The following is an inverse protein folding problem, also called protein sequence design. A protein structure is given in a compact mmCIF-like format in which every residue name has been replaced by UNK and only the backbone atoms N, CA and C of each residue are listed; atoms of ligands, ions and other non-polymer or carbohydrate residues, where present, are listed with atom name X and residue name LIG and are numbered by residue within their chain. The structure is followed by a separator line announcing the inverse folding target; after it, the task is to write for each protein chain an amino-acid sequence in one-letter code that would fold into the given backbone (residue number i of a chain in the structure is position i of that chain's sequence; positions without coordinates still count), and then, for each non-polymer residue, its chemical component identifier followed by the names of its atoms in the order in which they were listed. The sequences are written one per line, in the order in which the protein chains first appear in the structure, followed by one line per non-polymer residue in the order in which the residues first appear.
data_IF_955280419776
#
_entry.id   IF_955280419776
#
_cell.length_a   1.000
_cell.length_b   1.000
_cell.length_c   1.000
_cell.angle_alpha   90.00
_cell.angle_beta   90.00
_cell.angle_gamma   90.00
#
_symmetry.space_group_name_H-M   'P 1'
#
loop_
_entity.id
_entity.type
_entity.pdbx_description
1 polymer ?
#
# COMPACT_ATOMS: atom_id res chain seq x y z
N UNK A 1 27.21 10.95 4.28
CA UNK A 1 28.31 9.70 3.83
C UNK A 1 27.66 9.03 2.55
N UNK A 2 28.21 9.24 1.70
CA UNK A 2 28.19 9.38 0.00
C UNK A 2 28.24 7.79 -0.07
N UNK A 3 27.03 7.16 -0.69
CA UNK A 3 26.98 5.73 -0.83
C UNK A 3 28.04 5.73 -1.90
N UNK A 4 28.86 4.66 -1.34
CA UNK A 4 30.28 4.12 -2.58
C UNK A 4 28.96 3.34 -3.07
N UNK A 5 28.98 3.35 -4.32
CA UNK A 5 28.39 3.00 -5.40
C UNK A 5 29.41 1.65 -5.95
N UNK A 6 29.07 0.40 -5.57
CA UNK A 6 30.07 -0.60 -5.60
C UNK A 6 30.91 -0.34 -7.15
N UNK A 7 32.27 -0.79 -7.02
CA UNK A 7 32.95 -0.83 -8.26
C UNK A 7 32.84 -1.89 -9.20
N UNK A 8 31.90 -3.40 -8.40
CA UNK A 8 31.07 -4.04 -10.04
C UNK A 8 29.70 -4.06 -10.18
N UNK A 9 29.25 -2.88 -10.63
CA UNK A 9 27.65 -2.46 -10.61
C UNK A 9 27.67 -3.83 -12.30
N UNK A 10 28.70 -4.00 -12.99
CA UNK A 10 28.10 -4.53 -14.02
C UNK A 10 27.60 -5.67 -13.86
N UNK A 11 27.97 -6.62 -12.39
CA UNK A 11 27.21 -8.14 -12.58
C UNK A 11 25.97 -7.36 -12.15
N UNK A 12 24.86 -6.91 -11.46
CA UNK A 12 23.56 -6.66 -10.83
C UNK A 12 23.49 -6.29 -12.10
N UNK A 13 23.62 -5.57 -12.87
CA UNK A 13 23.41 -4.95 -14.08
C UNK A 13 23.28 -5.53 -15.67
N UNK A 14 24.17 -6.93 -15.89
CA UNK A 14 24.19 -7.95 -16.48
C UNK A 14 22.85 -9.06 -15.72
N UNK A 15 22.63 -9.25 -14.65
CA UNK A 15 21.57 -9.90 -14.43
C UNK A 15 20.15 -9.54 -14.64
N UNK A 16 20.47 -8.07 -14.35
CA UNK A 16 19.20 -7.24 -15.01
C UNK A 16 18.82 -7.44 -15.91
N UNK A 17 19.34 -6.89 -17.25
CA UNK A 17 19.71 -7.06 -18.19
C UNK A 17 19.06 -8.61 -18.92
N UNK A 18 19.78 -9.48 -18.34
CA UNK A 18 19.46 -10.95 -18.74
C UNK A 18 17.93 -11.28 -18.35
N UNK A 19 17.39 -10.88 -16.91
CA UNK A 19 15.89 -10.55 -16.59
C UNK A 19 15.13 -9.94 -17.52
N UNK A 20 15.55 -9.04 -17.92
CA UNK A 20 14.29 -7.75 -18.61
C UNK A 20 14.20 -8.68 -20.15
N UNK A 21 15.75 -9.35 -20.45
CA UNK A 21 15.30 -9.53 -22.01
C UNK A 21 14.50 -11.30 -21.94
N UNK A 22 14.80 -11.67 -20.76
CA UNK A 22 13.86 -13.28 -21.00
C UNK A 22 12.29 -12.90 -20.46
N UNK A 23 12.20 -12.33 -19.50
CA UNK A 23 10.66 -11.63 -18.85
C UNK A 23 10.08 -10.47 -20.25
N UNK A 24 10.70 -10.20 -21.15
CA UNK A 24 10.03 -9.30 -21.68
C UNK A 24 8.80 -9.08 -22.32
N UNK A 25 8.86 -10.37 -23.05
CA UNK A 25 7.11 -10.68 -23.56
C UNK A 25 5.80 -10.39 -21.91
N UNK A 26 6.57 -10.69 -20.92
CA UNK A 26 5.37 -10.91 -19.54
C UNK A 26 5.66 -9.24 -19.14
N UNK A 27 6.61 -8.70 -19.14
CA UNK A 27 6.40 -7.23 -18.86
C UNK A 27 5.99 -6.39 -19.53
N UNK A 28 5.91 -6.60 -20.93
CA UNK A 28 5.12 -5.73 -21.97
C UNK A 28 3.52 -5.90 -22.12
N UNK A 29 3.22 -7.09 -21.54
CA UNK A 29 2.24 -7.51 -21.50
C UNK A 29 1.29 -6.61 -20.67
N UNK A 30 2.29 -7.12 -19.05
CA UNK A 30 1.79 -6.82 -18.04
C UNK A 30 1.68 -4.90 -17.55
N UNK A 31 2.60 -4.74 -18.90
CA UNK A 31 2.86 -2.51 -19.05
C UNK A 31 1.23 -2.59 -19.72
N UNK A 32 1.12 -3.08 -20.48
CA UNK A 32 -0.08 -2.81 -21.33
C UNK A 32 -1.69 -3.05 -20.56
N UNK A 33 -1.41 -3.91 -19.88
CA UNK A 33 -2.75 -4.18 -19.41
C UNK A 33 -2.98 -3.56 -17.74
N UNK A 34 -1.45 -2.83 -17.27
CA UNK A 34 -2.22 -1.91 -16.67
C UNK A 34 -2.21 -0.67 -17.09
N UNK A 35 -2.07 -0.50 -18.17
CA UNK A 35 -2.33 0.87 -18.71
C UNK A 35 -3.85 0.69 -19.33
N UNK A 36 -4.31 -0.43 -19.93
CA UNK A 36 -5.79 -0.57 -20.65
C UNK A 36 -6.49 -1.56 -19.87
N UNK A 37 -6.18 -2.38 -18.89
CA UNK A 37 -7.60 -2.50 -18.49
C UNK A 37 -7.20 -1.99 -16.81
N UNK A 38 -8.91 -1.61 -16.91
CA UNK A 38 -8.92 -0.03 -15.50
C UNK A 38 -9.05 -0.74 -14.54
N UNK A 39 -9.05 -2.03 -13.98
CA UNK A 39 -9.43 -3.11 -13.24
C UNK A 39 -7.81 -3.33 -12.44
N UNK A 40 -6.82 -2.82 -13.38
CA UNK A 40 -5.32 -3.47 -13.01
C UNK A 40 -4.74 -1.96 -13.02
N UNK A 41 -5.45 -0.88 -13.38
CA UNK A 41 -4.37 0.25 -13.38
C UNK A 41 -3.91 0.76 -12.68
N UNK A 42 -4.36 0.75 -10.96
CA UNK A 42 -3.42 0.62 -9.85
C UNK A 42 -1.83 0.32 -10.20
N UNK A 43 -1.92 -0.85 -10.62
CA UNK A 43 -0.43 -1.51 -11.35
C UNK A 43 0.56 -0.82 -11.56
N UNK A 44 -0.07 0.58 -12.43
CA UNK A 44 1.41 1.09 -12.79
C UNK A 44 2.39 1.72 -11.54
N UNK A 45 1.42 1.97 -10.48
CA UNK A 45 1.94 2.89 -9.37
C UNK A 45 2.42 2.07 -8.75
N UNK A 46 2.53 0.34 -8.39
CA UNK A 46 3.28 -0.49 -7.65
C UNK A 46 4.59 -0.38 -7.71
N UNK A 47 5.41 -0.38 -8.90
CA UNK A 47 6.89 -0.19 -8.97
C UNK A 47 7.43 0.90 -8.30
N UNK A 48 6.53 1.96 -8.53
CA UNK A 48 7.06 3.55 -7.63
C UNK A 48 6.90 3.04 -6.32
N UNK A 49 5.98 2.74 -5.91
CA UNK A 49 5.70 2.66 -3.97
C UNK A 49 6.74 1.50 -3.81
N UNK A 50 7.20 0.62 -4.44
CA UNK A 50 7.98 -0.29 -4.16
C UNK A 50 9.77 0.21 -4.06
N UNK A 51 9.86 0.58 -5.18
CA UNK A 51 11.13 1.70 -5.14
C UNK A 51 11.28 2.52 -4.03
N UNK A 52 10.19 3.25 -3.42
CA UNK A 52 10.21 4.06 -2.78
C UNK A 52 10.31 3.34 -1.24
N UNK A 53 9.66 2.03 -1.32
CA UNK A 53 10.10 1.07 0.12
C UNK A 53 11.34 0.86 0.31
N UNK A 54 12.03 0.73 -0.66
CA UNK A 54 13.43 0.05 -0.72
C UNK A 54 14.01 0.96 -0.68
N UNK A 55 14.07 2.32 -1.19
CA UNK A 55 14.56 3.41 -0.66
C UNK A 55 14.83 3.63 0.52
N UNK A 56 14.02 3.83 1.05
CA UNK A 56 13.22 4.20 2.86
C UNK A 56 13.84 2.86 3.61
N UNK A 57 14.04 1.63 3.23
CA UNK A 57 14.48 0.23 4.13
C UNK A 57 16.01 -0.09 3.37
N UNK A 58 17.06 0.96 2.65
CA UNK A 58 18.12 0.73 2.64
C UNK A 58 19.29 0.55 3.43
N UNK A 59 18.96 1.43 4.28
CA UNK A 59 19.93 1.17 5.97
C UNK A 59 19.84 -0.06 5.97
N UNK A 60 18.52 -0.52 6.87
CA UNK A 60 18.20 -1.39 6.98
C UNK A 60 18.70 -2.93 6.42
N UNK A 61 18.62 -2.42 4.59
CA UNK A 61 18.84 -4.03 4.15
C UNK A 61 20.32 -3.80 3.99
N UNK A 62 21.09 -2.64 3.76
CA UNK A 62 22.55 -2.36 3.88
C UNK A 62 23.24 -3.21 5.46
N UNK A 63 22.48 -3.05 6.17
CA UNK A 63 22.93 -4.07 8.13
C UNK A 63 23.05 -5.69 7.69
N UNK A 64 22.04 -5.72 6.92
CA UNK A 64 21.64 -7.20 6.59
C UNK A 64 23.31 -8.53 6.33
N UNK A 65 23.65 -8.82 6.91
CA UNK A 65 24.81 -9.56 6.55
C UNK A 65 24.54 -10.88 5.65
N UNK A 66 24.89 -10.63 4.52
CA UNK A 66 24.34 -11.88 3.38
C UNK A 66 24.52 -13.43 3.69
N UNK A 67 23.27 -14.24 3.75
CA UNK A 67 23.51 -15.20 3.66
C UNK A 67 23.38 -16.20 2.58
N UNK A 68 24.21 -16.37 1.66
CA UNK A 68 23.71 -16.69 0.17
C UNK A 68 23.32 -18.32 0.70
N UNK A 69 22.35 -18.71 -0.67
CA UNK A 69 21.70 -19.80 -0.33
C UNK A 69 21.76 -20.69 -1.35
N UNK A 70 22.87 -20.89 -2.31
CA UNK A 70 22.92 -21.21 -3.59
C UNK A 70 22.16 -22.21 -4.03
N UNK A 71 22.04 -23.10 -3.31
CA UNK A 71 21.48 -24.92 -4.03
C UNK A 71 19.47 -24.08 -4.11
N UNK A 72 19.19 -23.75 -2.86
CA UNK A 72 17.84 -23.10 -2.79
C UNK A 72 17.44 -21.82 -3.54
N UNK A 73 18.29 -20.86 -4.23
CA UNK A 73 18.16 -20.26 -4.94
C UNK A 73 18.67 -20.38 -6.42
N UNK A 74 19.34 -20.99 -6.61
CA UNK A 74 19.45 -21.44 -8.21
C UNK A 74 18.58 -22.46 -8.70
N UNK A 75 18.07 -24.16 -7.69
CA UNK A 75 16.64 -24.39 -7.81
C UNK A 75 15.13 -23.63 -8.15
N UNK A 76 14.96 -22.90 -6.90
CA UNK A 76 13.83 -21.75 -7.11
C UNK A 76 14.14 -20.90 -8.79
N UNK A 77 15.06 -20.58 -9.00
CA UNK A 77 15.11 -19.92 -10.35
C UNK A 77 15.24 -20.72 -11.88
N UNK A 78 15.73 -22.23 -11.34
CA UNK A 78 15.46 -22.93 -12.29
C UNK A 78 13.90 -23.31 -12.56
N UNK A 79 12.90 -23.74 -11.22
CA UNK A 79 11.85 -24.20 -11.13
C UNK A 79 10.99 -22.22 -11.85
N UNK A 80 11.56 -21.26 -11.51
CA UNK A 80 10.84 -20.18 -12.28
C UNK A 80 10.99 -20.01 -13.65
N UNK A 81 12.42 -20.48 -14.40
CA UNK A 81 12.23 -20.30 -15.69
C UNK A 81 11.76 -21.41 -16.53
N UNK A 82 11.33 -22.86 -15.58
CA UNK A 82 10.64 -23.79 -16.38
C UNK A 82 9.16 -23.61 -15.76
N UNK A 83 8.81 -22.74 -15.20
CA UNK A 83 7.38 -22.45 -15.24
C UNK A 83 7.37 -21.24 -16.19
N UNK A 84 8.11 -20.54 -16.25
CA UNK A 84 7.88 -19.62 -17.87
C UNK A 84 7.93 -20.33 -18.81
N UNK A 85 8.60 -21.77 -19.45
CA UNK A 85 8.68 -22.19 -20.51
C UNK A 85 7.24 -23.04 -20.28
N UNK A 86 6.73 -23.82 -19.46
CA UNK A 86 5.35 -24.27 -19.38
C UNK A 86 4.63 -23.47 -19.87
N UNK A 87 4.68 -22.11 -19.01
CA UNK A 87 3.36 -20.58 -19.31
C UNK A 87 3.35 -19.93 -20.58
N UNK A 88 4.75 -20.16 -21.56
CA UNK A 88 4.73 -19.70 -22.80
C UNK A 88 4.30 -21.33 -23.54
N UNK A 89 4.66 -22.05 -23.14
CA UNK A 89 4.10 -23.18 -24.04
C UNK A 89 2.73 -23.31 -23.81
N UNK A 90 1.82 -23.17 -22.53
CA UNK A 90 0.50 -23.24 -22.76
C UNK A 90 -0.22 -21.94 -22.95
N UNK A 91 0.59 -21.27 -22.81
CA UNK A 91 -0.11 -19.98 -23.49
C UNK A 91 -0.84 -19.40 -22.17
N UNK A 92 -0.59 -19.74 -20.96
CA UNK A 92 -0.93 -19.64 -19.57
C UNK A 92 -0.21 -18.13 -19.38
N UNK A 93 -1.03 -17.38 -18.95
CA UNK A 93 -0.20 -16.31 -18.38
C UNK A 93 -0.30 -16.05 -17.14
N UNK A 94 -0.65 -16.32 -16.05
CA UNK A 94 -0.85 -16.14 -15.14
C UNK A 94 0.31 -16.77 -14.55
N UNK A 95 0.79 -18.12 -15.34
CA UNK A 95 1.78 -19.02 -14.73
C UNK A 95 2.99 -18.15 -15.12
N UNK A 96 3.13 -17.24 -16.29
CA UNK A 96 4.33 -16.70 -16.65
C UNK A 96 4.67 -15.87 -15.97
N UNK A 97 3.63 -15.17 -15.41
CA UNK A 97 3.63 -13.82 -14.61
C UNK A 97 4.16 -13.78 -13.15
N UNK A 98 3.61 -15.69 -12.44
CA UNK A 98 4.08 -15.95 -10.96
C UNK A 98 5.30 -16.39 -11.13
N UNK A 99 5.87 -17.21 -12.34
CA UNK A 99 7.35 -17.26 -12.82
C UNK A 99 8.05 -16.12 -12.53
N UNK A 100 7.69 -14.81 -12.59
CA UNK A 100 8.44 -13.93 -12.93
C UNK A 100 8.70 -13.34 -10.75
N UNK A 101 7.56 -13.49 -10.31
CA UNK A 101 8.15 -13.37 -8.85
C UNK A 101 8.74 -14.59 -8.48
N UNK A 102 8.91 -15.79 -8.92
CA UNK A 102 9.44 -17.21 -7.79
C UNK A 102 11.07 -16.87 -8.62
N UNK A 103 11.43 -16.48 -10.29
CA UNK A 103 12.79 -15.77 -10.32
C UNK A 103 13.46 -14.53 -9.43
N UNK A 104 12.18 -13.43 -9.20
CA UNK A 104 12.73 -12.45 -8.42
C UNK A 104 13.15 -12.85 -6.84
N UNK A 105 12.40 -13.93 -6.09
CA UNK A 105 12.38 -14.61 -4.94
C UNK A 105 13.96 -15.91 -4.96
N UNK A 106 14.07 -16.13 -6.20
CA UNK A 106 15.07 -16.80 -6.30
C UNK A 106 16.36 -16.10 -6.42
N UNK A 107 16.92 -15.46 -7.55
CA UNK A 107 17.57 -14.30 -7.05
C UNK A 107 17.97 -13.42 -5.92
N UNK A 108 16.89 -12.66 -5.25
CA UNK A 108 17.19 -12.67 -3.61
C UNK A 108 17.85 -13.65 -3.09
N UNK A 109 17.29 -15.32 -2.97
CA UNK A 109 17.83 -16.11 -1.80
C UNK A 109 19.52 -16.56 -2.14
N UNK A 110 19.77 -16.51 -3.86
CA UNK A 110 20.87 -17.53 -4.63
C UNK A 110 21.86 -15.91 -3.45
N UNK A 111 21.66 -14.86 -3.79
CA UNK A 111 22.70 -13.40 -3.46
C UNK A 111 22.66 -13.06 -2.51
N UNK A 112 21.69 -13.26 -1.63
CA UNK A 112 21.78 -12.51 -0.19
C UNK A 112 20.79 -13.12 0.85
N UNK A 113 20.21 -14.83 0.43
CA UNK A 113 19.36 -15.43 1.30
C UNK A 113 18.03 -15.10 1.94
N UNK A 114 17.50 -16.16 2.30
CA UNK A 114 16.38 -16.24 3.28
C UNK A 114 15.82 -14.65 3.86
N UNK A 115 16.83 -14.54 4.19
CA UNK A 115 17.04 -13.15 5.27
C UNK A 115 16.61 -11.98 4.56
N UNK A 116 16.71 -11.63 3.73
CA UNK A 116 16.58 -11.04 2.70
C UNK A 116 14.95 -10.54 2.26
N UNK A 117 15.21 -11.66 1.78
CA UNK A 117 13.54 -12.04 0.85
C UNK A 117 12.63 -11.93 2.06
N UNK A 118 12.52 -12.00 3.44
CA UNK A 118 11.62 -11.82 4.60
C UNK A 118 11.89 -10.34 5.05
N UNK A 119 12.44 -9.76 4.47
CA UNK A 119 12.39 -7.79 4.56
C UNK A 119 11.84 -7.51 3.32
N UNK A 120 11.75 -8.33 2.32
CA UNK A 120 11.32 -7.84 0.92
C UNK A 120 9.86 -8.52 0.64
N UNK A 121 9.49 -9.13 1.96
CA UNK A 121 7.79 -9.55 1.85
C UNK A 121 6.72 -8.57 1.37
N UNK A 122 6.79 -7.29 1.85
CA UNK A 122 5.80 -5.95 1.82
C UNK A 122 5.77 -5.50 0.01
N UNK A 123 7.55 -5.73 -0.68
CA UNK A 123 7.19 -5.48 -2.00
C UNK A 123 6.39 -6.33 -2.77
N UNK A 124 7.23 -7.64 -2.71
CA UNK A 124 6.53 -9.05 -3.00
C UNK A 124 5.13 -9.05 -2.91
N UNK A 125 4.55 -8.70 -1.88
CA UNK A 125 2.81 -9.00 -1.60
C UNK A 125 2.19 -7.60 -2.43
N UNK A 126 3.20 -6.55 -2.60
CA UNK A 126 2.45 -5.49 -3.58
C UNK A 126 2.69 -5.51 -4.86
N UNK A 127 3.66 -6.41 -5.17
CA UNK A 127 3.94 -7.19 -7.11
C UNK A 127 3.06 -7.95 -6.83
N UNK A 128 2.56 -8.86 -6.21
CA UNK A 128 1.59 -9.90 -6.73
C UNK A 128 0.24 -9.10 -6.04
N UNK A 129 0.01 -8.47 -5.48
CA UNK A 129 -1.18 -7.38 -5.91
C UNK A 129 -1.32 -6.76 -7.50
N UNK A 130 -0.75 -6.15 -7.72
CA UNK A 130 -0.11 -5.73 -9.41
C UNK A 130 -0.30 -6.80 -10.42
N UNK A 131 -0.53 -8.03 -10.32
CA UNK A 131 -0.57 -8.79 -11.07
C UNK A 131 -1.81 -9.42 -11.28
N UNK A 132 -2.87 -9.15 -12.77
CA UNK A 132 -3.79 -10.01 -12.73
C UNK A 132 -4.06 -11.43 -12.32
N UNK A 133 -4.84 -11.66 -11.81
CA UNK A 133 -5.43 -13.10 -11.09
C UNK A 133 -6.10 -13.44 -12.97
N UNK A 134 -6.23 -14.68 -12.83
CA UNK A 134 -6.97 -16.02 -13.55
C UNK A 134 -8.56 -15.43 -13.99
N UNK A 135 -8.93 -15.26 -15.12
CA UNK A 135 -10.24 -14.75 -15.55
C UNK A 135 -11.45 -15.82 -14.47
N UNK A 136 -10.92 -17.04 -14.20
CA UNK A 136 -11.98 -17.55 -13.68
C UNK A 136 -12.16 -17.81 -12.21
N UNK A 137 -10.79 -17.19 -11.39
CA UNK A 137 -10.62 -16.17 -10.41
C UNK A 137 -11.60 -15.09 -10.47
N UNK A 138 -11.65 -14.34 -11.04
CA UNK A 138 -11.76 -13.26 -11.36
C UNK A 138 -13.69 -13.32 -11.60
N UNK A 139 -13.91 -13.90 -12.34
CA UNK A 139 -15.59 -14.19 -12.55
C UNK A 139 -16.03 -14.84 -11.21
N UNK A 140 -15.62 -15.72 -10.29
CA UNK A 140 -15.95 -16.48 -9.20
C UNK A 140 -15.87 -15.68 -7.72
N UNK A 141 -15.20 -14.57 -7.82
CA UNK A 141 -15.39 -13.27 -7.30
C UNK A 141 -16.46 -12.15 -7.59
N UNK A 142 -16.39 -11.59 -8.79
CA UNK A 142 -17.38 -10.70 -9.44
C UNK A 142 -18.10 -10.48 -9.80
N UNK A 143 -19.01 -12.39 -9.46
CA UNK A 143 -20.72 -12.55 -9.75
C UNK A 143 -21.45 -12.70 -8.26
N UNK A 144 -20.25 -13.38 -7.30
CA UNK A 144 -21.21 -13.07 -6.16
C UNK A 144 -21.42 -11.39 -5.70
N UNK A 145 -20.26 -10.75 -5.87
CA UNK A 145 -20.31 -9.59 -5.51
C UNK A 145 -21.47 -8.43 -6.34
N UNK A 146 -21.33 -8.97 -7.66
CA UNK A 146 -22.62 -8.30 -8.66
C UNK A 146 -24.22 -8.72 -7.95
N UNK A 147 -23.95 -9.91 -7.66
CA UNK A 147 -25.24 -10.28 -7.10
C UNK A 147 -25.81 -9.95 -5.44
N UNK A 148 -24.82 -9.27 -5.09
CA UNK A 148 -24.34 -8.68 -3.39
C UNK A 148 -25.25 -7.26 -3.83
N UNK A 149 -24.06 -6.60 -4.19
CA UNK A 149 -24.82 -5.71 -4.55
C UNK A 149 -26.39 -4.74 -5.75
N UNK A 150 -26.32 -6.02 -6.35
CA UNK A 150 -28.31 -6.02 -6.83
C UNK A 150 -28.93 -6.02 -5.87
N UNK A 151 -28.54 -7.25 -4.67
CA UNK A 151 -29.91 -7.27 -3.39
C UNK A 151 -29.67 -6.02 -2.57
N UNK A 152 -28.35 -5.56 -1.94
CA UNK A 152 -28.42 -4.11 -1.38
C UNK A 152 -28.79 -2.66 -2.24
N UNK A 153 -28.81 -2.71 -3.63
CA UNK A 153 -29.54 -2.01 -4.39
C UNK A 153 -31.10 -1.71 -4.47
N UNK A 154 -31.71 -2.74 -4.69
CA UNK A 154 -32.79 -2.90 -4.18
C UNK A 154 -33.75 -2.86 -3.22
N UNK A 155 -32.66 -3.69 -1.96
CA UNK A 155 -33.41 -3.03 -0.36
C UNK A 155 -33.70 -1.63 -0.39
N UNK A 156 -32.54 -0.44 -1.01
CA UNK A 156 -32.11 0.90 -0.91
C UNK A 156 -33.56 1.39 -1.31
N UNK A 157 -33.61 1.06 -2.70
CA UNK A 157 -34.97 1.87 -3.26
C UNK A 157 -35.87 1.39 -3.00
N UNK A 158 -36.51 0.37 -1.93
CA UNK A 158 -37.57 -0.42 -1.63
C UNK A 158 -37.69 0.74 -0.28
N UNK A 159 -36.59 1.02 0.26
CA UNK A 159 -37.04 2.38 1.57
C UNK A 159 -37.35 3.37 0.90
N UNK A 160 -37.28 3.95 -0.12
CA UNK A 160 -37.62 4.84 -0.87
C UNK A 160 -38.74 4.80 -1.48
N UNK A 161 -39.58 3.65 -1.13
CA UNK A 161 -40.81 3.59 -2.03
C UNK A 161 -40.69 3.78 -3.56
N UNK A 162 -39.39 2.83 -3.96
CA UNK A 162 -38.97 3.08 -5.28
C UNK A 162 -39.62 1.52 -5.86
N UNK A 163 -40.79 1.26 -6.39
CA UNK A 163 -41.13 -0.32 -7.31
C UNK A 163 -40.49 -0.89 -8.29
N UNK A 164 -39.20 -1.72 -7.98
CA UNK A 164 -38.13 -2.64 -8.43
C UNK A 164 -38.64 -3.90 -8.49
N UNK A 165 -37.75 -4.84 -9.34
CA UNK A 165 -37.98 -6.02 -9.62
C UNK A 165 -36.12 -6.43 -10.06
N UNK A 166 -36.02 -7.33 -9.96
CA UNK A 166 -34.86 -7.85 -9.25
C UNK A 166 -34.90 -9.40 -10.23
N UNK A 167 -33.62 -9.55 -11.33
CA UNK A 167 -33.35 -10.69 -11.78
C UNK A 167 -32.16 -10.94 -12.01
N UNK A 168 -31.57 -11.89 -10.98
CA UNK A 168 -30.12 -11.69 -10.73
C UNK A 168 -28.97 -10.74 -10.76
N UNK A 169 -28.34 -10.25 -11.83
CA UNK A 169 -27.39 -8.92 -11.71
C UNK A 169 -28.81 -7.52 -12.48
N UNK A 170 -29.92 -7.81 -12.90
CA UNK A 170 -30.85 -7.21 -13.62
C UNK A 170 -31.15 -6.57 -12.59
N UNK A 171 -31.76 -5.13 -12.97
CA UNK A 171 -32.74 -4.72 -11.44
C UNK A 171 -33.65 -3.55 -12.81
N UNK A 172 -34.81 -4.10 -13.09
CA UNK A 172 -35.49 -3.38 -13.50
C UNK A 172 -36.41 -2.90 -12.52
N UNK A 173 -36.76 -0.96 -13.59
CA UNK A 173 -37.31 0.06 -12.51
C UNK A 173 -38.06 1.19 -13.29
N UNK A 174 -39.05 1.38 -13.20
CA UNK A 174 -40.31 1.92 -13.80
C UNK A 174 -39.58 3.60 -13.42
N UNK A 175 -38.86 4.65 -13.75
CA UNK A 175 -38.13 5.96 -13.47
C UNK A 175 -39.40 6.78 -13.60
N UNK A 176 -39.19 7.95 -12.75
CA UNK A 176 -40.19 9.43 -12.62
C UNK A 176 -40.52 9.62 -13.82
N UNK A 177 -42.21 9.72 -14.35
CA UNK A 177 -42.35 10.42 -15.30
C UNK A 177 -42.27 9.19 -16.72
N UNK A 178 -41.24 8.30 -16.98
CA UNK A 178 -41.10 7.63 -18.65
C UNK A 178 -42.35 6.84 -18.18
N UNK A 179 -42.51 6.00 -19.71
CA UNK A 179 -43.77 5.55 -20.36
C UNK A 179 -43.32 3.87 -20.45
N UNK A 180 -41.88 3.24 -20.20
CA UNK A 180 -41.75 2.46 -20.44
C UNK A 180 -40.34 2.40 -18.99
N UNK A 181 -40.38 0.96 -18.80
CA UNK A 181 -39.96 0.49 -17.96
C UNK A 181 -38.21 0.09 -18.35
N UNK A 182 -36.95 0.48 -17.62
CA UNK A 182 -35.51 0.70 -18.19
C UNK A 182 -34.60 -0.39 -16.70
N UNK A 183 -34.17 -1.08 -17.52
CA UNK A 183 -33.36 -2.22 -17.14
C UNK A 183 -31.91 -1.44 -17.12
N UNK A 184 -31.45 -1.73 -15.55
CA UNK A 184 -30.09 -1.46 -14.84
C UNK A 184 -29.35 -2.77 -14.64
N UNK A 185 -28.40 -2.79 -15.82
CA UNK A 185 -26.96 -4.09 -15.11
C UNK A 185 -26.75 -3.75 -14.22
N UNK A 186 -26.47 -4.49 -13.37
CA UNK A 186 -25.18 -4.13 -12.75
C UNK A 186 -23.66 -4.94 -13.23
N UNK A 187 -23.38 -4.60 -13.95
CA UNK A 187 -22.14 -5.06 -15.07
C UNK A 187 -21.20 -5.11 -14.63
N UNK A 188 -19.83 -5.90 -15.16
CA UNK A 188 -18.84 -5.94 -14.02
C UNK A 188 -17.67 -5.14 -13.87
N UNK A 189 -17.77 -3.79 -14.53
CA UNK A 189 -17.30 -2.21 -13.52
C UNK A 189 -18.03 -2.11 -12.44
N UNK A 190 -19.29 -2.24 -12.27
CA UNK A 190 -20.22 -2.60 -10.93
C UNK A 190 -19.96 -3.40 -9.76
N UNK A 191 -19.38 -4.06 -10.39
CA UNK A 191 -19.35 -5.67 -9.09
C UNK A 191 -18.34 -5.36 -7.41
N UNK A 192 -17.54 -4.16 -7.89
CA UNK A 192 -16.76 -3.81 -6.85
C UNK A 192 -15.62 -4.12 -6.90
N UNK A 193 -15.33 -5.43 -7.63
CA UNK A 193 -13.52 -5.97 -7.91
C UNK A 193 -12.25 -5.03 -8.17
N UNK A 194 -12.64 -3.83 -8.94
CA UNK A 194 -11.97 -2.95 -8.89
C UNK A 194 -11.21 -1.97 -7.69
N UNK A 195 -13.06 -1.74 -7.02
CA UNK A 195 -12.06 -1.29 -5.37
C UNK A 195 -11.85 -1.72 -4.24
N UNK A 196 -12.26 -3.25 -4.84
CA UNK A 196 -11.75 -4.00 -4.28
C UNK A 196 -10.17 -4.14 -4.14
N UNK A 197 -9.55 -4.34 -5.51
CA UNK A 197 -8.30 -4.82 -5.53
C UNK A 197 -7.33 -3.68 -5.23
N UNK A 198 -8.05 -2.48 -5.61
CA UNK A 198 -7.04 -0.83 -5.15
C UNK A 198 -6.88 -0.84 -4.05
N UNK A 199 -7.97 -1.26 -3.01
CA UNK A 199 -8.42 -0.46 -1.54
C UNK A 199 -7.77 -1.77 -1.22
N UNK A 200 -7.62 -3.31 -1.12
CA UNK A 200 -6.34 -4.19 -0.53
C UNK A 200 -5.10 -3.88 -0.68
N UNK A 201 -4.58 -3.40 -1.51
CA UNK A 201 -3.54 -2.38 -2.32
C UNK A 201 -2.75 -1.41 -1.31
N UNK A 202 -4.07 -0.53 -1.40
CA UNK A 202 -3.91 0.68 -0.43
C UNK A 202 -3.74 0.33 0.90
N UNK A 203 -4.64 -0.37 1.78
CA UNK A 203 -4.58 -1.21 2.54
C UNK A 203 -2.98 -2.03 2.82
N UNK A 204 -2.34 -2.47 2.49
CA UNK A 204 -0.98 -2.97 2.49
C UNK A 204 0.02 -2.16 2.21
N UNK A 205 0.15 -0.56 1.57
CA UNK A 205 0.36 0.04 1.64
C UNK A 205 0.91 1.33 3.27
N UNK A 206 -0.66 1.57 3.39
CA UNK A 206 -0.75 1.99 4.53
C UNK A 206 -0.63 1.71 6.08
N UNK A 207 -0.66 -0.26 5.87
CA UNK A 207 -0.67 -0.98 6.89
C UNK A 207 1.32 -0.78 6.98
N UNK A 208 1.76 -0.71 6.19
CA UNK A 208 3.94 -1.02 6.34
C UNK A 208 3.91 0.38 6.73
N UNK A 209 3.51 1.88 5.73
CA UNK A 209 3.76 3.04 6.05
C UNK A 209 3.26 3.35 7.46
N UNK A 210 2.31 3.38 8.06
CA UNK A 210 1.82 3.45 9.64
C UNK A 210 2.21 2.49 10.62
N UNK A 211 3.49 1.57 10.57
CA UNK A 211 3.21 0.35 11.50
C UNK A 211 4.42 1.00 12.67
N UNK A 212 3.77 0.85 13.86
CA UNK A 212 4.10 1.19 15.07
C UNK A 212 5.80 0.78 15.05
N UNK A 213 6.95 1.99 15.18
CA UNK A 213 8.00 1.66 15.19
C UNK A 213 8.75 1.04 17.00
N UNK A 214 7.76 0.74 17.69
CA UNK A 214 8.10 0.01 18.78
C UNK A 214 8.18 -1.67 18.67
N UNK A 215 7.71 -2.11 17.33
CA UNK A 215 7.67 -3.80 17.13
C UNK A 215 8.82 -4.01 16.12
N UNK A 216 9.91 -3.16 16.36
CA UNK A 216 11.36 -3.29 14.85
C UNK A 216 12.27 -4.13 15.70
N UNK A 217 11.69 -5.36 15.87
CA UNK A 217 12.46 -6.62 16.05
C UNK A 217 12.74 -7.52 14.53
N UNK A 218 13.32 -6.49 13.76
CA UNK A 218 14.13 -7.09 12.59
C UNK A 218 15.55 -8.19 12.48
N UNK A 219 15.43 -8.58 13.55
CA UNK A 219 16.17 -9.79 13.83
C UNK A 219 15.03 -10.93 14.34
N UNK A 220 14.08 -11.39 14.32
CA UNK A 220 13.11 -12.30 14.61
C UNK A 220 12.14 -12.65 13.18
N UNK A 221 12.26 -14.28 13.44
CA UNK A 221 12.10 -14.90 12.51
C UNK A 221 10.74 -14.86 12.13
N UNK A 222 9.78 -15.25 10.87
CA UNK A 222 8.72 -15.25 10.20
C UNK A 222 7.82 -15.22 11.46
N UNK A 223 8.11 -16.40 12.61
CA UNK A 223 6.93 -16.74 13.70
C UNK A 223 6.61 -15.81 14.52
N UNK A 224 8.22 -15.11 14.84
CA UNK A 224 8.08 -13.98 15.99
C UNK A 224 7.28 -12.73 15.39
N UNK A 225 7.38 -12.60 13.91
CA UNK A 225 6.64 -11.28 13.21
C UNK A 225 5.50 -12.15 13.27
N UNK A 226 4.75 -12.95 13.28
CA UNK A 226 3.20 -13.23 13.54
C UNK A 226 2.82 -13.64 15.17
N UNK A 227 3.40 -12.86 16.15
CA UNK A 227 3.04 -12.79 17.35
C UNK A 227 3.41 -11.42 17.66
N UNK A 228 3.59 -10.39 16.22
CA UNK A 228 3.99 -8.74 16.52
C UNK A 228 2.47 -8.16 16.96
N UNK A 229 2.54 -7.23 17.30
CA UNK A 229 0.78 -6.35 17.42
C UNK A 229 1.06 -5.85 16.29
N UNK A 230 2.12 -5.07 15.28
CA UNK A 230 2.10 -4.55 14.01
C UNK A 230 1.66 -5.69 13.06
N UNK A 231 1.95 -7.44 12.95
CA UNK A 231 1.44 -7.92 12.46
C UNK A 231 0.28 -8.28 11.86
N UNK A 232 -0.60 -8.36 13.64
CA UNK A 232 -1.94 -8.75 13.78
C UNK A 232 -3.02 -7.17 13.46
N UNK A 233 -2.33 -5.82 13.45
CA UNK A 233 -2.90 -4.89 13.12
C UNK A 233 -3.10 -4.65 11.40
N UNK A 234 -1.50 -5.15 11.06
CA UNK A 234 -1.45 -5.14 9.61
C UNK A 234 -2.94 -5.93 8.85
N UNK A 235 -2.59 -6.86 9.50
CA UNK A 235 -4.19 -7.77 8.89
C UNK A 235 -4.95 -7.30 9.08
N UNK A 236 -5.70 -7.27 10.46
CA UNK A 236 -6.79 -6.22 10.26
C UNK A 236 -7.27 -5.18 9.68
N UNK A 237 -6.06 -4.22 9.38
CA UNK A 237 -6.60 -3.21 8.05
C UNK A 237 -6.38 -3.64 6.70
N UNK A 238 -5.60 -4.88 6.22
CA UNK A 238 -5.57 -5.60 5.10
C UNK A 238 -7.01 -6.10 4.69
N UNK A 239 -7.81 -6.77 6.00
CA UNK A 239 -8.41 -8.05 5.84
C UNK A 239 -9.98 -6.76 6.32
N UNK A 240 -9.99 -6.18 6.91
CA UNK A 240 -10.97 -4.89 6.58
C UNK A 240 -11.44 -3.78 5.13
N UNK A 241 -9.86 -4.11 4.48
CA UNK A 241 -10.38 -3.43 3.09
C UNK A 241 -11.43 -4.46 2.53
N UNK A 242 -12.12 -5.42 2.69
CA UNK A 242 -12.66 -6.23 2.19
C UNK A 242 -14.44 -6.01 2.23
N UNK A 243 -14.60 -5.50 3.54
CA UNK A 243 -15.90 -5.54 3.88
C UNK A 243 -16.16 -3.75 3.48
N UNK A 244 -15.11 -3.09 3.82
CA UNK A 244 -15.04 -1.79 3.25
C UNK A 244 -15.56 -1.67 1.69
N UNK A 245 -14.74 -2.24 1.14
CA UNK A 245 -14.94 -2.44 -0.34
C UNK A 245 -16.37 -2.97 -0.90
N UNK A 246 -16.87 -3.96 -0.14
CA UNK A 246 -17.81 -4.15 -0.24
C UNK A 246 -19.28 -3.20 0.03
N UNK A 247 -18.94 -2.73 0.73
CA UNK A 247 -19.99 -1.34 1.69
C UNK A 247 -20.01 -0.47 0.79
N UNK A 248 -19.27 0.21 0.29
CA UNK A 248 -18.59 1.43 -0.29
C UNK A 248 -19.40 0.92 -1.57
N UNK A 249 -19.21 -0.11 -2.32
CA UNK A 249 -19.42 -0.51 -3.66
C UNK A 249 -21.37 -0.54 -3.57
N UNK A 250 -21.82 -1.53 -2.25
CA UNK A 250 -23.16 -1.31 -2.42
C UNK A 250 -23.46 -0.13 -2.33
N UNK A 251 -22.84 0.84 -1.58
CA UNK A 251 -23.75 2.30 -1.29
C UNK A 251 -23.41 3.36 -2.89
N UNK A 252 -22.38 2.48 -3.52
CA UNK A 252 -22.63 3.56 -5.30
C UNK A 252 -23.62 2.93 -5.88
N UNK A 253 -23.94 1.47 -6.10
CA UNK A 253 -25.36 0.84 -6.86
C UNK A 253 -26.25 1.01 -6.30
N UNK A 254 -26.58 1.31 -4.85
CA UNK A 254 -27.36 1.74 -4.42
C UNK A 254 -27.80 3.41 -4.82
N UNK A 255 -26.62 4.08 -4.99
CA UNK A 255 -26.93 5.34 -5.06
C UNK A 255 -27.61 5.98 -6.69
N UNK A 256 -26.80 5.07 -7.69
CA UNK A 256 -27.29 5.23 -9.07
C UNK A 256 -28.19 4.57 -9.09
N UNK A 257 -28.76 3.51 -8.62
CA UNK A 257 -30.15 3.54 -8.41
C UNK A 257 -31.25 4.10 -8.40
N UNK A 258 -30.98 5.32 -7.19
CA UNK A 258 -32.14 5.76 -7.04
C UNK A 258 -32.35 7.04 -7.96
N UNK A 259 -31.10 7.58 -8.05
CA UNK A 259 -30.86 8.81 -8.79
C UNK A 259 -31.51 8.60 -10.33
N UNK A 260 -30.89 7.18 -10.91
CA UNK A 260 -31.86 6.91 -12.56
C UNK A 260 -33.10 7.13 -11.99
N UNK A 261 -33.79 6.56 -10.70
CA UNK A 261 -35.45 6.76 -10.80
C UNK A 261 -35.69 8.61 -10.93
N UNK A 262 -35.13 9.02 -10.40
CA UNK A 262 -35.89 10.34 -10.03
C UNK A 262 -35.33 11.44 -10.71
N UNK A 263 -34.10 11.12 -11.73
CA UNK A 263 -33.44 11.99 -12.76
C UNK A 263 -33.15 11.83 -13.92
N UNK A 264 -33.75 10.31 -14.19
CA UNK A 264 -33.60 9.68 -15.04
C UNK A 264 -32.24 9.18 -15.85
N UNK A 265 -31.36 8.54 -16.41
CA UNK A 265 -30.44 7.66 -16.61
C UNK A 265 -29.40 8.29 -17.10
N UNK A 266 -29.71 9.66 -18.13
CA UNK A 266 -28.72 10.29 -18.80
C UNK A 266 -27.57 11.03 -17.82
N UNK A 267 -28.65 11.64 -16.62
CA UNK A 267 -27.84 11.94 -15.67
C UNK A 267 -26.89 10.59 -14.60
N UNK A 268 -27.18 9.61 -14.48
CA UNK A 268 -26.84 8.65 -14.15
C UNK A 268 -25.84 8.19 -14.43
N UNK A 269 -25.52 8.12 -15.87
CA UNK A 269 -24.49 7.15 -16.90
C UNK A 269 -23.41 7.93 -17.06
N UNK A 270 -23.57 9.46 -17.07
CA UNK A 270 -22.80 10.39 -17.14
C UNK A 270 -21.45 11.14 -15.97
N UNK A 271 -22.19 11.98 -15.71
CA UNK A 271 -21.48 12.58 -14.63
C UNK A 271 -21.42 12.42 -13.25
N UNK A 272 -22.55 11.47 -12.80
CA UNK A 272 -22.94 10.65 -11.51
C UNK A 272 -21.93 9.27 -11.29
N UNK A 273 -21.27 8.74 -12.76
CA UNK A 273 -20.86 7.85 -12.69
C UNK A 273 -19.31 7.91 -12.19
N UNK A 274 -18.88 8.53 -13.01
CA UNK A 274 -17.11 9.01 -12.36
C UNK A 274 -17.29 9.98 -11.39
N UNK A 275 -18.35 10.92 -10.89
CA UNK A 275 -17.90 11.84 -9.41
C UNK A 275 -18.47 10.58 -8.67
N UNK A 276 -19.54 9.97 -9.02
CA UNK A 276 -19.32 9.05 -7.24
C UNK A 276 -18.32 7.97 -7.35
N UNK A 277 -17.31 7.18 -8.67
CA UNK A 277 -16.31 6.69 -8.22
C UNK A 277 -15.46 7.07 -7.13
N UNK A 278 -14.84 8.45 -7.58
CA UNK A 278 -13.44 9.21 -7.08
C UNK A 278 -13.94 9.62 -5.37
N UNK A 279 -15.35 9.84 -5.13
CA UNK A 279 -15.88 10.13 -3.62
C UNK A 279 -16.19 8.57 -2.78
N UNK A 280 -16.27 7.48 -3.47
CA UNK A 280 -16.75 6.57 -3.04
C UNK A 280 -15.30 6.02 -2.83
N UNK A 281 -14.05 6.20 -3.14
CA UNK A 281 -12.57 6.23 -3.04
C UNK A 281 -11.89 6.70 -1.89
N UNK A 282 -12.26 7.94 -1.97
CA UNK A 282 -12.73 8.81 -0.64
C UNK A 282 -12.85 8.50 0.64
N UNK A 283 -14.52 8.04 0.38
CA UNK A 283 -15.02 7.37 1.68
C UNK A 283 -14.11 6.09 2.03
N UNK A 284 -14.10 5.11 1.50
CA UNK A 284 -13.26 4.11 1.53
C UNK A 284 -12.10 3.96 2.07
N UNK A 285 -10.96 5.29 1.36
CA UNK A 285 -9.59 5.54 2.62
C UNK A 285 -9.62 5.91 3.69
N UNK A 286 -11.26 6.87 3.95
CA UNK A 286 -11.49 7.20 4.83
C UNK A 286 -11.79 6.15 6.15
N UNK A 287 -12.67 5.45 5.97
CA UNK A 287 -13.31 4.27 6.28
C UNK A 287 -12.02 3.32 7.26
N UNK A 288 -11.07 3.18 6.18
CA UNK A 288 -9.87 2.81 6.22
C UNK A 288 -8.61 2.54 7.36
N UNK A 289 -8.67 4.24 7.14
CA UNK A 289 -8.15 5.31 8.37
C UNK A 289 -8.33 5.20 9.53
N UNK A 290 -9.96 5.27 9.51
CA UNK A 290 -10.50 5.24 10.92
C UNK A 290 -10.08 3.49 11.67
N UNK A 291 -10.20 2.94 10.98
CA UNK A 291 -10.07 1.17 11.17
C UNK A 291 -8.56 1.37 11.70
N UNK A 292 -7.25 1.61 11.26
CA UNK A 292 -6.30 2.02 11.75
C UNK A 292 -6.15 2.86 12.72
N UNK A 293 -6.94 3.65 12.73
CA UNK A 293 -6.66 5.07 14.34
C UNK A 293 -7.61 4.63 15.53
N UNK A 294 -8.63 3.68 14.76
CA UNK A 294 -9.03 2.56 16.21
C UNK A 294 -8.56 1.90 16.47
N UNK A 295 -7.86 0.78 15.85
CA UNK A 295 -6.94 0.08 16.13
C UNK A 295 -5.86 0.60 17.17
N UNK A 296 -4.61 1.83 16.75
CA UNK A 296 -4.07 2.76 17.73
C UNK A 296 -4.26 3.38 18.72
N UNK A 297 -6.05 3.66 19.16
CA UNK A 297 -6.41 3.72 19.74
C UNK A 297 -6.21 2.51 21.17
N UNK A 298 -7.07 1.40 20.68
CA UNK A 298 -7.20 0.22 21.78
C UNK A 298 -5.87 -0.05 22.35
N UNK A 299 -4.76 -0.50 21.46
CA UNK A 299 -3.58 -0.97 21.14
C UNK A 299 -3.03 0.10 22.11
N UNK A 300 -2.80 1.62 22.12
CA UNK A 300 -2.49 2.69 22.94
C UNK A 300 -3.17 2.46 24.41
N UNK A 301 -4.13 2.24 24.54
CA UNK A 301 -5.14 2.15 25.81
C UNK A 301 -4.38 0.78 26.73
N UNK A 302 -3.89 0.16 25.76
CA UNK A 302 -2.48 -1.08 27.10
C UNK A 302 -1.46 -0.50 27.28
N UNK A 303 -1.26 0.55 26.65
CA UNK A 303 0.59 1.42 26.90
C UNK A 303 -0.17 2.71 27.64
N UNK A 304 -0.57 2.89 28.49
CA UNK A 304 -0.74 4.13 29.37
C UNK A 304 1.03 3.87 29.85
N UNK A 305 1.70 5.34 29.74
CA UNK A 305 2.37 5.29 30.95
C UNK A 305 3.62 4.92 31.05
N UNK A 306 4.88 5.00 30.51
CA UNK A 306 6.09 4.49 31.04
C UNK A 306 6.98 5.06 29.64
N UNK A 307 6.95 6.61 30.07
CA UNK A 307 8.23 7.30 29.62
C UNK A 307 8.98 7.57 28.73
N UNK A 308 9.07 8.69 27.82
CA UNK A 308 9.88 8.43 26.65
C UNK A 308 9.61 10.21 25.51
N UNK A 309 8.24 10.82 25.38
CA UNK A 309 7.78 11.83 24.77
C UNK A 309 8.02 13.27 25.78
N UNK A 310 7.76 12.91 26.88
CA UNK A 310 7.73 14.66 27.74
C UNK A 310 8.77 15.10 28.13
N UNK A 311 9.60 13.45 28.98
CA UNK A 311 10.72 14.05 29.48
C UNK A 311 11.53 14.49 28.49
N UNK A 312 11.93 14.56 27.02
CA UNK A 312 12.86 14.98 26.37
C UNK A 312 12.70 16.44 26.02
N UNK A 313 11.67 17.26 26.10
CA UNK A 313 10.98 18.19 26.30
C UNK A 313 11.22 19.38 27.31
N UNK A 314 11.24 18.65 28.17
CA UNK A 314 11.42 19.09 29.76
C UNK A 314 13.19 19.23 29.59
N UNK A 315 13.98 18.34 29.79
CA UNK A 315 15.17 18.15 29.71
C UNK A 315 16.01 18.87 28.67
N UNK A 316 15.51 19.31 27.74
CA UNK A 316 16.27 19.67 26.41
C UNK A 316 15.45 21.72 27.06
N UNK A 317 14.58 21.94 27.04
CA UNK A 317 14.29 23.82 27.35
C UNK A 317 15.46 23.56 29.02
N UNK A 318 15.30 22.95 29.86
CA UNK A 318 16.33 23.15 31.32
C UNK A 318 17.78 22.94 31.00
N UNK A 319 18.17 22.41 29.66
CA UNK A 319 19.82 22.52 29.36
C UNK A 319 20.07 23.46 28.29
N UNK A 320 19.16 24.63 28.12
CA UNK A 320 19.13 25.57 27.07
C UNK A 320 19.04 26.68 28.26
N UNK A 321 18.57 26.96 28.64
CA UNK A 321 18.13 27.87 30.26
C UNK A 321 19.29 27.89 30.93
N UNK A 322 20.33 26.65 31.10
CA UNK A 322 21.48 26.89 32.17
C UNK A 322 22.79 27.16 30.58
N UNK A 323 22.32 27.41 29.52
CA UNK A 323 23.75 28.03 29.09
C UNK A 323 23.81 29.37 28.79
N UNK A 324 22.93 29.71 28.91
CA UNK A 324 22.27 31.22 28.61
C UNK A 324 22.43 32.25 29.93
N UNK A 325 23.12 31.26 31.48
CA UNK A 325 23.08 32.04 32.55
C UNK A 325 24.29 32.27 32.76
N UNK A 326 25.42 31.89 32.23
CA UNK A 326 27.25 31.65 32.30
C UNK A 326 27.51 32.83 31.75
N UNK A 327 27.16 33.40 30.87
CA UNK A 327 27.99 34.39 29.67
C UNK A 327 27.70 36.00 30.22
N UNK A 328 27.33 36.42 31.34
CA UNK A 328 27.42 37.77 31.75
C UNK A 328 28.42 38.11 32.77
N UNK A 329 29.75 38.01 32.27
CA UNK A 329 30.57 38.95 32.94
C UNK A 329 30.61 40.56 32.42
N UNK A 330 30.79 41.28 33.57
CA UNK A 330 30.70 42.94 32.77
C UNK A 330 32.00 43.07 32.35
N UNK A 331 31.52 44.12 31.34
CA UNK A 331 32.82 44.95 30.75
C UNK A 331 33.31 45.94 31.79
N UNK A 332 35.02 45.98 31.10
CA UNK A 332 35.89 46.65 31.56
C UNK A 332 36.09 48.20 30.97
N UNK A 333 35.88 49.03 31.58
CA UNK A 333 36.59 50.52 31.24
C UNK A 333 37.69 51.38 30.81
N UNK A 334 38.00 51.87 30.10
CA UNK A 334 39.48 52.36 29.85
C UNK A 334 40.09 52.97 30.78
N UNK A 335 41.42 52.64 31.21
CA UNK A 335 42.62 53.72 31.55
C UNK A 335 43.41 54.60 31.45
N UNK A 336 43.52 55.71 31.76
CA UNK A 336 43.91 56.58 31.91
C UNK A 336 45.60 57.27 31.94
N UNK A 337 46.31 57.91 31.14
CA UNK A 337 47.23 58.28 30.65
C UNK A 337 48.85 58.81 31.99
N UNK A 338 49.54 58.30 31.77
CA UNK A 338 51.02 58.45 32.41
C UNK A 338 51.31 59.67 33.20
N UNK A 339 51.66 59.56 34.35
CA UNK A 339 52.95 60.51 34.75
C UNK A 339 53.80 59.54 36.00
N UNK A 340 55.20 59.79 35.67
CA UNK A 340 56.85 59.71 36.02
C UNK A 340 56.43 60.88 37.69
N UNK A 341 57.06 60.36 39.13
CA UNK A 341 58.54 60.28 39.06
C UNK A 341 59.20 59.41 40.25
N UNK A 342 60.28 59.44 39.69
CA UNK A 342 61.95 59.72 40.70
C UNK A 342 61.73 58.86 42.30
N UNK A 343 63.11 58.44 42.22
CA UNK A 343 63.92 57.86 43.42
C UNK A 343 63.58 58.19 44.74
N UNK A 344 63.40 57.12 45.71
CA UNK A 344 64.62 56.98 46.43
C UNK A 344 64.77 57.59 48.12
N UNK A 345 65.39 56.74 48.77
CA UNK A 345 65.84 56.83 50.33
C UNK A 345 65.07 57.15 51.11
N UNK A 346 65.98 55.82 52.38
CA UNK A 346 65.69 55.42 53.67
C UNK A 346 64.97 54.46 53.66
#
# INVERSE_FOLDING_TARGET
MSVSVPRNLWKPLTIMAALAFVYYGVLAKLGYDWWTDENYSHGLLIPIVIGYILWTERERLGLVKARPSLLWGAGLVGLALMSLWVGVAGAELYVQRMSLMLVLAGVVIYFWGWRLLSLLLVPFVLLFLALPIPAIIFNKIAFPLQLFASRCAVWAMRLFDIPVLRQGNVIELMPKGARETKKLEVVEACSGIRSLMTLLTLAVVFAYLTRPKNDDDGQGGVLRRMKSYGFWRAIIIVASAVPIAILTNALRVSGTGILAHYYGTQIADGFFHSFSGWVIYIVAFLMLFGVGWLLDRIGGRGKGDKGGGQAKATAKVSKMTSVESISATPSAAPAPVNAVPAKGVE
#
